data_IF_340027759769
#
_entry.id   IF_340027759769
#
_cell.length_a   1.000
_cell.length_b   1.000
_cell.length_c   1.000
_cell.angle_alpha   90.00
_cell.angle_beta   90.00
_cell.angle_gamma   90.00
#
_symmetry.space_group_name_H-M   'P 1'
#
loop_
_entity.id
_entity.type
_entity.pdbx_description
1 polymer ?
#
# COMPACT_ATOMS: atom_id res chain seq x y z
N UNK A 1 3.82 20.37 28.39
CA UNK A 1 4.63 19.68 27.63
C UNK A 1 3.76 19.69 26.44
N UNK A 2 4.01 20.60 25.37
CA UNK A 2 3.11 20.55 24.43
C UNK A 2 3.99 19.99 23.09
N UNK A 3 3.30 18.91 22.82
CA UNK A 3 3.68 18.03 21.30
C UNK A 3 3.37 19.08 20.22
N UNK A 4 4.61 19.53 19.33
CA UNK A 4 4.53 20.25 18.23
C UNK A 4 4.29 19.06 17.65
N UNK A 5 3.09 19.52 17.13
CA UNK A 5 2.13 18.86 15.63
C UNK A 5 3.34 19.44 14.47
N UNK A 6 4.56 18.49 14.40
CA UNK A 6 5.32 19.10 12.67
C UNK A 6 4.61 18.69 12.09
N UNK A 7 3.50 19.57 11.43
CA UNK A 7 3.03 19.47 9.61
C UNK A 7 3.61 19.88 9.45
N UNK A 8 4.36 19.19 8.31
CA UNK A 8 5.68 19.14 7.33
C UNK A 8 4.31 20.11 6.35
N UNK A 9 4.98 21.10 6.18
CA UNK A 9 3.86 22.51 5.06
C UNK A 9 3.87 21.56 3.15
N UNK A 10 2.77 21.60 2.62
CA UNK A 10 2.00 21.31 1.67
C UNK A 10 3.20 21.41 0.75
N UNK A 11 3.16 20.24 0.13
CA UNK A 11 4.32 20.54 -1.48
C UNK A 11 4.13 21.52 -2.22
N UNK A 12 5.11 22.32 -2.08
CA UNK A 12 4.11 24.33 -3.14
C UNK A 12 4.56 24.23 -4.60
N UNK A 13 5.49 22.75 -4.53
CA UNK A 13 5.49 22.65 -6.15
C UNK A 13 5.62 20.99 -6.86
N UNK A 14 5.82 20.94 -8.26
CA UNK A 14 5.50 19.66 -8.50
C UNK A 14 6.44 18.98 -8.11
N UNK A 15 7.93 19.28 -7.61
CA UNK A 15 8.73 17.89 -7.43
C UNK A 15 8.29 17.81 -6.21
N UNK A 16 7.80 18.42 -5.07
CA UNK A 16 7.35 18.11 -3.76
C UNK A 16 6.23 16.88 -3.70
N UNK A 17 5.45 17.39 -4.47
CA UNK A 17 3.88 17.11 -5.06
C UNK A 17 4.71 14.97 -5.77
N UNK A 18 5.57 15.51 -6.65
CA UNK A 18 5.84 13.70 -6.57
C UNK A 18 6.49 12.98 -5.22
N UNK A 19 7.29 13.68 -4.73
CA UNK A 19 7.97 13.07 -3.55
C UNK A 19 7.04 12.77 -2.02
N UNK A 20 6.12 13.24 -2.39
CA UNK A 20 4.67 13.23 -1.65
C UNK A 20 4.20 11.61 -2.27
N UNK A 21 3.70 11.90 -3.42
CA UNK A 21 3.60 10.68 -3.98
C UNK A 21 4.22 9.50 -3.79
N UNK A 22 5.17 9.59 -4.05
CA UNK A 22 6.04 7.97 -3.89
C UNK A 22 6.44 7.16 -2.94
N UNK A 23 6.61 8.85 -1.88
CA UNK A 23 6.42 8.36 -0.20
C UNK A 23 5.07 7.99 0.06
N UNK A 24 3.84 7.64 -0.63
CA UNK A 24 2.60 7.37 -0.10
C UNK A 24 2.32 5.86 -0.62
N UNK A 25 2.84 5.52 -2.32
CA UNK A 25 3.23 4.35 -2.63
C UNK A 25 3.95 2.88 -1.88
N UNK A 26 4.89 3.81 -1.57
CA UNK A 26 5.84 3.25 -0.79
C UNK A 26 5.23 2.58 1.02
N UNK A 27 4.41 3.41 0.99
CA UNK A 27 4.00 2.72 2.47
C UNK A 27 2.53 1.86 2.06
N UNK A 28 1.76 2.42 0.98
CA UNK A 28 1.05 1.14 0.45
C UNK A 28 1.60 -0.12 -0.06
N UNK A 29 2.73 -0.09 -0.65
CA UNK A 29 3.34 -1.19 -0.52
C UNK A 29 3.26 -1.98 0.53
N UNK A 30 4.52 -1.44 1.41
CA UNK A 30 4.94 -2.23 2.65
C UNK A 30 3.85 -2.55 3.70
N UNK A 31 2.39 -1.96 3.65
CA UNK A 31 1.26 -2.10 4.32
C UNK A 31 1.41 -1.93 5.67
N UNK A 32 0.26 -1.94 6.59
CA UNK A 32 0.08 -1.05 8.16
C UNK A 32 1.30 -1.80 8.84
N UNK A 33 1.64 -2.97 8.90
CA UNK A 33 2.57 -3.45 10.13
C UNK A 33 3.28 -4.68 9.50
N UNK A 34 4.55 -4.43 9.85
CA UNK A 34 5.54 -5.80 9.65
C UNK A 34 5.12 -6.49 10.15
N UNK A 35 4.91 -6.66 11.50
CA UNK A 35 4.36 -8.31 12.44
C UNK A 35 3.48 -8.64 11.51
N UNK A 36 2.35 -8.21 10.96
CA UNK A 36 1.57 -9.20 9.93
C UNK A 36 2.11 -10.07 9.41
N UNK A 37 2.84 -9.27 8.20
CA UNK A 37 3.59 -10.18 7.06
C UNK A 37 4.61 -11.05 7.65
N UNK A 38 5.10 -11.00 8.80
CA UNK A 38 5.67 -12.01 9.76
C UNK A 38 4.85 -12.95 9.88
N UNK A 39 3.94 -12.17 10.68
CA UNK A 39 2.61 -13.89 10.99
C UNK A 39 2.15 -14.51 10.02
N UNK A 40 2.01 -13.90 8.73
CA UNK A 40 1.86 -14.81 7.50
C UNK A 40 2.54 -15.42 7.15
N UNK A 41 4.04 -15.15 7.05
CA UNK A 41 5.22 -15.93 6.62
C UNK A 41 5.09 -16.67 7.74
N UNK A 42 5.24 -17.19 8.81
CA UNK A 42 5.26 -17.80 9.98
C UNK A 42 4.26 -18.72 9.95
N UNK A 43 3.36 -18.65 9.60
CA UNK A 43 2.08 -19.52 8.63
C UNK A 43 2.71 -20.47 7.24
N UNK A 44 3.71 -19.91 7.18
CA UNK A 44 4.18 -20.93 5.11
C UNK A 44 3.18 -20.46 4.42
N UNK A 45 2.93 -18.95 4.62
CA UNK A 45 2.25 -18.24 3.82
C UNK A 45 3.03 -17.23 2.91
N UNK A 46 2.58 -16.76 1.33
CA UNK A 46 2.84 -15.79 1.08
C UNK A 46 1.97 -15.01 1.17
N UNK A 47 2.40 -13.23 0.83
CA UNK A 47 1.39 -12.35 1.37
C UNK A 47 0.76 -12.46 0.16
N UNK A 48 -0.10 -11.22 -0.21
CA UNK A 48 -0.77 -10.87 -1.47
C UNK A 48 0.18 -10.65 -2.77
N UNK A 49 1.21 -9.22 -2.26
CA UNK A 49 2.11 -9.02 -3.79
C UNK A 49 3.23 -10.57 -3.74
N UNK A 50 3.89 -11.03 -2.91
CA UNK A 50 4.58 -12.16 -3.45
C UNK A 50 3.95 -13.38 -3.95
N UNK A 51 2.65 -13.59 -4.06
CA UNK A 51 1.64 -14.36 -4.73
C UNK A 51 1.39 -13.70 -6.28
N UNK A 52 1.01 -12.41 -6.37
CA UNK A 52 1.24 -12.00 -7.57
C UNK A 52 2.33 -12.19 -8.24
N UNK A 53 3.71 -11.88 -7.68
CA UNK A 53 5.03 -12.18 -8.11
C UNK A 53 5.44 -13.35 -7.97
N UNK A 54 4.76 -14.70 -7.78
CA UNK A 54 5.17 -15.88 -7.76
C UNK A 54 4.60 -16.36 -9.14
N UNK A 55 3.49 -15.03 -9.57
CA UNK A 55 2.29 -15.97 -11.13
C UNK A 55 2.90 -15.26 -12.37
N UNK A 56 2.83 -13.79 -12.01
CA UNK A 56 3.15 -13.00 -13.05
C UNK A 56 4.81 -12.86 -13.80
N UNK A 57 4.98 -12.75 -14.82
CA UNK A 57 5.94 -12.35 -15.28
C UNK A 57 7.07 -11.28 -14.84
N UNK A 58 7.89 -11.52 -14.32
CA UNK A 58 8.68 -10.41 -14.08
C UNK A 58 8.45 -9.18 -14.07
N UNK A 59 7.91 -7.88 -13.44
CA UNK A 59 8.12 -6.86 -13.76
C UNK A 59 6.42 -6.36 -14.82
N UNK A 60 5.63 -7.56 -15.09
CA UNK A 60 4.62 -6.92 -15.77
C UNK A 60 3.71 -6.65 -15.27
N UNK A 61 3.87 -6.87 -13.65
CA UNK A 61 2.27 -6.12 -12.81
C UNK A 61 2.29 -4.62 -13.00
N UNK A 62 0.77 -4.45 -13.12
CA UNK A 62 0.61 -2.84 -13.28
C UNK A 62 -0.58 -2.87 -12.41
N UNK A 63 -0.60 -2.62 -10.80
CA UNK A 63 -1.38 -2.32 -10.40
C UNK A 63 -2.20 -1.19 -10.53
N UNK A 64 -3.41 -1.20 -9.92
CA UNK A 64 -3.86 -0.63 -10.04
C UNK A 64 -5.05 -0.20 -8.52
N UNK A 65 -5.28 0.87 -8.45
CA UNK A 65 -5.88 1.52 -7.08
C UNK A 65 -5.05 1.22 -5.96
N UNK A 66 -3.80 1.53 -5.82
CA UNK A 66 -3.21 1.20 -4.76
C UNK A 66 -3.07 2.17 -3.89
N UNK A 67 -3.86 3.19 -3.74
CA UNK A 67 -3.95 4.48 -2.76
C UNK A 67 -5.43 4.10 -2.20
N UNK A 68 -6.30 3.74 -2.65
CA UNK A 68 -7.57 3.09 -1.95
C UNK A 68 -7.80 2.85 -1.18
N UNK A 69 -8.77 3.78 -0.12
CA UNK A 69 -9.07 3.47 0.94
C UNK A 69 -11.03 3.08 1.42
N UNK A 70 -11.20 2.76 2.23
CA UNK A 70 -12.79 2.56 2.33
C UNK A 70 -13.52 4.12 2.89
N UNK A 71 -14.62 3.91 2.55
CA UNK A 71 -15.69 5.58 3.34
C UNK A 71 -16.42 4.70 4.20
N UNK A 72 -16.22 3.83 4.63
CA UNK A 72 -16.98 3.38 5.63
C UNK A 72 -16.88 3.83 7.14
N UNK A 73 -17.83 4.29 8.07
CA UNK A 73 -18.00 5.04 8.89
C UNK A 73 -18.69 4.07 10.18
N UNK A 74 -18.52 3.86 11.15
CA UNK A 74 -18.67 3.56 12.44
C UNK A 74 -18.05 2.07 13.11
N UNK A 75 -18.01 1.59 13.67
CA UNK A 75 -17.09 0.81 14.91
C UNK A 75 -15.81 1.05 14.75
N UNK A 76 -15.26 2.52 14.95
CA UNK A 76 -14.06 2.48 14.69
C UNK A 76 -13.43 2.72 13.43
N UNK A 77 -14.02 1.96 12.23
CA UNK A 77 -13.56 2.20 11.01
C UNK A 77 -12.87 2.63 10.79
N UNK A 78 -13.29 4.67 11.27
CA UNK A 78 -12.92 5.75 10.22
C UNK A 78 -11.25 5.47 11.01
N UNK A 79 -11.04 5.24 12.18
CA UNK A 79 -9.34 5.29 12.50
C UNK A 79 -8.39 4.48 12.11
N UNK A 80 -8.90 3.15 11.43
CA UNK A 80 -8.03 2.22 10.22
C UNK A 80 -8.87 2.26 8.79
N UNK A 81 -7.90 3.13 8.10
CA UNK A 81 -8.41 3.27 6.75
C UNK A 81 -6.80 2.57 6.24
N UNK A 82 -6.75 1.22 5.59
CA UNK A 82 -5.34 1.03 5.22
C UNK A 82 -5.68 1.60 3.81
N UNK A 83 -4.12 1.76 2.88
CA UNK A 83 -4.41 1.56 1.69
C UNK A 83 -4.29 0.48 1.29
N UNK A 84 -5.14 0.30 -0.28
CA UNK A 84 -5.24 -0.79 -0.98
C UNK A 84 -6.77 -1.56 -0.44
N UNK A 85 -6.93 -1.08 0.41
CA UNK A 85 -8.55 -1.63 1.28
C UNK A 85 -8.64 -3.09 1.50
N UNK A 86 -7.32 -3.58 1.59
CA UNK A 86 -7.39 -5.15 1.46
C UNK A 86 -7.44 -6.14 0.37
N UNK A 87 -7.56 -5.47 -0.27
CA UNK A 87 -7.47 -5.97 -1.79
C UNK A 87 -6.28 -5.42 -2.75
N UNK A 88 -5.31 -6.49 -3.37
CA UNK A 88 -4.86 -5.92 -4.28
C UNK A 88 -4.64 -6.37 -5.74
N UNK A 89 -5.32 -5.37 -6.93
CA UNK A 89 -5.69 -5.55 -8.06
C UNK A 89 -4.46 -5.08 -9.32
N UNK A 90 -5.18 -5.60 -10.19
CA UNK A 90 -4.27 -5.16 -11.35
C UNK A 90 -4.17 -6.10 -12.86
N UNK A 91 -3.35 -5.91 -13.49
CA UNK A 91 -3.34 -6.94 -14.80
C UNK A 91 -1.20 -6.96 -15.12
N UNK A 92 -1.09 -8.12 -15.58
CA UNK A 92 0.33 -8.38 -15.67
C UNK A 92 0.21 -9.36 -16.99
N UNK A 93 1.28 -9.81 -17.09
CA UNK A 93 1.58 -11.07 -18.05
C UNK A 93 2.02 -12.45 -17.61
N UNK A 94 1.43 -13.79 -18.00
CA UNK A 94 2.05 -15.08 -17.38
C UNK A 94 2.63 -15.83 -18.98
N UNK A 95 3.55 -15.98 -19.14
CA UNK A 95 3.88 -16.83 -19.95
C UNK A 95 3.80 -15.99 -21.48
N UNK A 96 4.02 -14.30 -21.33
CA UNK A 96 3.86 -13.37 -22.27
C UNK A 96 2.69 -13.06 -22.92
N UNK A 97 1.49 -13.51 -22.15
CA UNK A 97 0.20 -13.27 -22.43
C UNK A 97 -0.64 -12.46 -21.40
#
# INVERSE_FOLDING_TARGET
MTVVDETQGEPTDARGRVAELLALREQARRGPSERATEAQHAKGKLTARERIELLLDAGSFKEVEQLRRHRATGFGLEAKKPYTDGVITGWGTVEGR
#
